data_IF_618890691790
#
_entry.id   IF_618890691790
#
_cell.length_a   1.000
_cell.length_b   1.000
_cell.length_c   1.000
_cell.angle_alpha   90.00
_cell.angle_beta   90.00
_cell.angle_gamma   90.00
#
_symmetry.space_group_name_H-M   'P 1'
#
loop_
_entity.id
_entity.type
_entity.pdbx_description
1 polymer ?
#
# COMPACT_ATOMS: atom_id res chain seq x y z
N UNK A 1 17.62 -12.17 -13.42
CA UNK A 1 16.33 -11.76 -12.71
C UNK A 1 16.53 -11.19 -11.26
N UNK A 2 16.57 -9.94 -10.50
CA UNK A 2 17.39 -9.62 -8.96
C UNK A 2 16.01 -9.85 -8.37
N UNK A 3 16.53 -10.63 -6.99
CA UNK A 3 15.13 -10.85 -5.96
C UNK A 3 16.02 -10.06 -4.89
N UNK A 4 15.27 -8.79 -4.96
CA UNK A 4 15.55 -8.27 -3.65
C UNK A 4 14.62 -8.71 -2.36
N UNK A 5 13.98 -9.58 -2.55
CA UNK A 5 13.05 -10.19 -1.22
C UNK A 5 13.12 -11.34 -1.49
N UNK A 6 14.41 -12.38 -1.17
CA UNK A 6 14.31 -13.90 -1.68
C UNK A 6 14.69 -14.50 -0.35
N UNK A 7 14.60 -13.83 1.14
CA UNK A 7 14.59 -14.71 2.02
C UNK A 7 13.54 -13.93 3.20
N UNK A 8 13.28 -14.67 3.74
CA UNK A 8 12.56 -13.92 5.25
C UNK A 8 13.36 -12.77 5.89
N UNK A 9 14.57 -13.23 6.12
CA UNK A 9 15.44 -11.92 7.16
C UNK A 9 15.40 -10.76 5.75
N UNK A 10 15.60 -10.94 4.49
CA UNK A 10 15.54 -9.70 3.57
C UNK A 10 14.54 -8.92 3.36
N UNK A 11 13.25 -9.62 4.01
CA UNK A 11 12.14 -9.07 3.98
C UNK A 11 11.51 -8.06 5.29
N UNK A 12 12.15 -8.65 6.19
CA UNK A 12 12.30 -8.38 7.41
C UNK A 12 13.24 -7.07 7.67
N UNK A 13 14.30 -6.91 6.86
CA UNK A 13 15.37 -5.68 7.11
C UNK A 13 14.06 -5.03 6.31
N UNK A 14 14.35 -4.86 4.96
CA UNK A 14 13.43 -4.07 3.77
C UNK A 14 12.07 -3.42 4.63
N UNK A 15 11.43 -4.41 5.27
CA UNK A 15 9.92 -3.75 6.10
C UNK A 15 10.62 -2.98 7.33
N UNK A 16 12.11 -2.90 7.86
CA UNK A 16 12.04 -2.28 9.07
C UNK A 16 12.25 -0.60 8.53
N UNK A 17 13.19 -0.95 7.31
CA UNK A 17 13.52 0.03 6.82
C UNK A 17 12.36 1.57 5.95
N UNK A 18 11.64 0.81 5.54
CA UNK A 18 10.88 1.50 5.46
C UNK A 18 9.28 2.18 6.48
N UNK A 19 9.37 1.46 7.25
CA UNK A 19 8.94 1.73 8.54
C UNK A 19 9.04 2.73 9.07
N UNK A 20 10.83 2.98 9.47
CA UNK A 20 11.65 4.15 9.85
C UNK A 20 11.60 5.41 9.35
N UNK A 21 11.57 5.45 8.00
CA UNK A 21 11.37 6.24 7.14
C UNK A 21 9.89 6.97 7.43
N UNK A 22 8.97 5.85 7.47
CA UNK A 22 7.29 6.77 7.55
C UNK A 22 7.23 7.16 9.00
N UNK A 23 8.03 6.55 9.88
CA UNK A 23 8.03 6.85 11.56
C UNK A 23 8.78 7.91 11.48
N UNK A 24 9.43 8.57 10.55
CA UNK A 24 10.61 10.08 10.45
C UNK A 24 9.50 10.94 10.10
N UNK A 25 8.39 10.36 9.25
CA UNK A 25 7.66 11.59 8.51
C UNK A 25 8.20 11.58 7.15
N UNK A 26 9.44 11.63 6.67
CA UNK A 26 10.04 11.54 5.80
C UNK A 26 9.18 11.31 4.29
N UNK A 27 8.59 10.15 4.56
CA UNK A 27 7.54 9.50 3.83
C UNK A 27 6.00 9.58 4.23
N UNK A 28 4.84 10.32 3.67
CA UNK A 28 3.47 10.47 4.46
C UNK A 28 2.55 9.28 3.34
N UNK A 29 2.04 8.87 4.15
CA UNK A 29 0.96 8.01 3.31
C UNK A 29 -0.54 8.51 3.54
N UNK A 30 -1.30 8.85 2.19
CA UNK A 30 -2.44 9.39 2.40
C UNK A 30 -3.00 8.37 1.97
N UNK A 31 -3.78 8.39 3.02
CA UNK A 31 -5.56 7.25 2.47
C UNK A 31 -6.75 8.19 2.25
N UNK A 32 -6.53 8.09 0.55
CA UNK A 32 -7.90 9.13 -0.24
C UNK A 32 -9.32 7.96 -0.45
N UNK A 33 -8.98 7.09 -0.17
CA UNK A 33 -10.20 6.24 -0.73
C UNK A 33 -10.28 4.98 0.38
N UNK A 34 -11.84 5.05 1.06
CA UNK A 34 -11.87 3.66 1.90
C UNK A 34 -13.59 3.48 1.56
N UNK A 35 -13.63 2.08 0.72
CA UNK A 35 -14.59 1.32 0.76
C UNK A 35 -14.43 0.26 1.42
N UNK A 36 -15.71 -0.31 1.73
CA UNK A 36 -16.05 -1.68 2.79
C UNK A 36 -15.78 -2.39 1.66
N UNK A 37 -15.39 -3.82 2.42
CA UNK A 37 -15.21 -5.23 1.56
C UNK A 37 -16.12 -5.71 0.77
N UNK A 38 -17.20 -5.27 1.04
CA UNK A 38 -18.39 -6.24 0.26
C UNK A 38 -18.16 -4.79 -0.93
N UNK A 39 -17.77 -3.62 -0.64
CA UNK A 39 -17.56 -3.07 -2.06
C UNK A 39 -15.95 -3.03 -2.88
N UNK A 40 -15.65 -3.49 -2.95
CA UNK A 40 -14.48 -4.44 -3.86
C UNK A 40 -14.70 -4.11 -5.10
N UNK A 41 -15.69 -4.48 -5.69
CA UNK A 41 -15.94 -4.59 -7.12
C UNK A 41 -15.74 -2.39 -7.73
N UNK A 42 -16.26 -1.94 -7.02
CA UNK A 42 -16.30 -0.51 -6.98
C UNK A 42 -15.22 0.37 -6.69
N UNK A 43 -14.08 -0.57 -6.03
CA UNK A 43 -12.69 0.46 -5.19
C UNK A 43 -11.57 -0.42 -6.82
N UNK A 44 -12.37 -1.35 -7.31
CA UNK A 44 -11.18 -2.06 -8.63
C UNK A 44 -11.74 -0.98 -10.03
N UNK A 45 -13.20 -0.91 -10.05
CA UNK A 45 -14.06 -0.05 -10.94
C UNK A 45 -13.11 1.57 -11.28
N UNK A 46 -13.16 2.02 -10.01
CA UNK A 46 -12.61 3.01 -9.60
C UNK A 46 -10.64 3.64 -10.17
N UNK A 47 -10.43 2.46 -9.72
CA UNK A 47 -8.85 2.07 -9.72
C UNK A 47 -8.77 1.87 -11.69
N UNK A 48 -9.63 0.56 -12.16
CA UNK A 48 -9.48 0.62 -13.79
C UNK A 48 -9.73 1.59 -14.60
N UNK A 49 -10.20 2.59 -13.88
CA UNK A 49 -10.97 4.25 -15.07
C UNK A 49 -10.07 5.10 -14.36
N UNK A 50 -8.98 4.97 -13.49
CA UNK A 50 -8.20 5.82 -13.02
C UNK A 50 -8.51 7.22 -12.36
N UNK A 51 -9.50 6.88 -11.86
CA UNK A 51 -10.24 7.60 -10.55
C UNK A 51 -9.89 7.68 -9.31
N UNK A 52 -8.52 6.58 -8.89
CA UNK A 52 -7.99 6.65 -7.93
C UNK A 52 -6.39 7.22 -7.98
N UNK A 53 -6.57 8.29 -6.90
CA UNK A 53 -4.70 9.08 -6.54
C UNK A 53 -4.52 8.72 -4.92
N UNK A 54 -3.13 8.64 -5.15
CA UNK A 54 -2.98 7.76 -3.38
C UNK A 54 -3.35 6.46 -3.30
N UNK A 55 -3.52 5.94 -2.31
CA UNK A 55 -3.66 5.13 -1.79
C UNK A 55 -5.18 4.43 -1.52
N UNK A 56 -5.99 3.59 -1.98
CA UNK A 56 -7.63 2.62 -1.58
C UNK A 56 -7.20 2.06 -0.59
N UNK A 57 -7.88 1.55 0.26
CA UNK A 57 -8.11 0.85 1.38
C UNK A 57 -9.47 0.41 1.49
N UNK A 58 -9.71 -1.00 1.72
CA UNK A 58 -10.84 -1.80 2.40
C UNK A 58 -11.10 -2.08 3.20
N UNK A 59 -11.82 -1.83 4.28
CA UNK A 59 -12.46 -2.09 5.84
C UNK A 59 -13.53 -3.23 5.93
N UNK A 60 -12.98 -4.36 6.23
CA UNK A 60 -13.42 -5.73 6.67
C UNK A 60 -15.18 -5.10 6.90
#
# INVERSE_FOLDING_TARGET
>A
MFNYIARRADLEKTTAELFDVVESGAVKIEINQTYALKDACKAHEALEARKTTGTSILLP
#
